data_IF_583503805792
#
_entry.id   IF_583503805792
#
_cell.length_a   1.000
_cell.length_b   1.000
_cell.length_c   1.000
_cell.angle_alpha   90.00
_cell.angle_beta   90.00
_cell.angle_gamma   90.00
#
_symmetry.space_group_name_H-M   'P 1'
#
loop_
_entity.id
_entity.type
_entity.pdbx_description
1 polymer ?
#
# COMPACT_ATOMS: atom_id res chain seq x y z
N UNK A 1 -38.42 -88.35 57.27
CA UNK A 1 -37.40 -88.28 57.71
C UNK A 1 -37.23 -86.75 57.24
N UNK A 2 -36.68 -85.37 57.63
CA UNK A 2 -36.35 -84.42 57.10
C UNK A 2 -36.89 -83.63 55.81
N UNK A 3 -37.78 -83.10 55.38
CA UNK A 3 -37.72 -82.54 54.62
C UNK A 3 -36.99 -80.64 54.57
N UNK A 4 -36.12 -80.76 53.64
CA UNK A 4 -35.51 -79.16 53.73
C UNK A 4 -36.29 -78.48 52.31
N UNK A 5 -36.89 -77.72 52.58
CA UNK A 5 -37.70 -76.81 51.31
C UNK A 5 -36.70 -75.29 50.92
N UNK A 6 -36.31 -75.18 49.74
CA UNK A 6 -35.53 -74.07 49.23
C UNK A 6 -36.06 -73.18 48.64
N UNK A 7 -36.36 -71.88 49.38
CA UNK A 7 -36.78 -70.76 48.92
C UNK A 7 -36.30 -70.36 47.90
N UNK A 8 -37.62 -70.61 46.38
CA UNK A 8 -36.36 -69.35 45.64
C UNK A 8 -36.75 -67.96 45.35
N UNK A 9 -35.56 -67.49 45.28
CA UNK A 9 -35.56 -65.48 45.58
C UNK A 9 -35.64 -64.99 44.02
N UNK A 10 -36.68 -65.09 43.32
CA UNK A 10 -36.60 -64.26 42.26
C UNK A 10 -36.08 -62.69 41.86
N UNK A 11 -34.70 -62.68 41.48
CA UNK A 11 -34.19 -60.95 41.32
C UNK A 11 -34.81 -60.92 40.48
N UNK A 12 -36.04 -59.66 40.40
CA UNK A 12 -36.15 -58.88 38.83
C UNK A 12 -35.06 -57.55 38.81
N UNK A 13 -34.66 -57.71 37.69
CA UNK A 13 -33.61 -57.05 37.31
C UNK A 13 -34.14 -55.61 36.49
N UNK A 14 -34.18 -54.59 37.17
CA UNK A 14 -35.13 -53.84 36.50
C UNK A 14 -33.81 -52.90 35.29
N UNK A 15 -34.18 -53.04 33.92
CA UNK A 15 -33.25 -52.20 33.32
C UNK A 15 -33.39 -51.30 32.67
N UNK A 16 -32.88 -50.15 33.87
CA UNK A 16 -33.01 -48.69 33.38
C UNK A 16 -32.90 -48.26 31.91
N UNK A 17 -33.33 -48.07 30.82
CA UNK A 17 -32.55 -47.49 29.92
C UNK A 17 -32.03 -46.21 29.69
N UNK A 18 -30.59 -45.93 30.10
CA UNK A 18 -30.12 -44.40 29.90
C UNK A 18 -30.30 -43.88 28.64
N UNK A 19 -31.21 -43.16 28.03
CA UNK A 19 -30.95 -42.17 26.77
C UNK A 19 -29.55 -41.02 27.06
N UNK A 20 -28.60 -41.73 27.05
CA UNK A 20 -27.88 -40.32 26.42
C UNK A 20 -28.69 -39.37 25.74
N UNK A 21 -29.10 -38.50 26.01
CA UNK A 21 -28.73 -36.97 25.25
C UNK A 21 -27.61 -37.00 24.37
N UNK A 22 -27.26 -36.92 23.03
CA UNK A 22 -26.65 -36.87 22.47
C UNK A 22 -26.41 -35.16 22.69
N UNK A 23 -25.68 -34.28 23.00
CA UNK A 23 -25.76 -33.16 23.27
C UNK A 23 -24.87 -32.78 21.31
N UNK A 24 -25.93 -32.51 20.85
CA UNK A 24 -25.29 -31.37 19.59
C UNK A 24 -24.30 -30.54 19.78
N UNK A 25 -23.38 -30.40 19.89
CA UNK A 25 -22.17 -29.28 19.82
C UNK A 25 -22.55 -28.86 18.50
N UNK A 26 -23.23 -27.73 18.62
CA UNK A 26 -23.03 -26.95 17.74
C UNK A 26 -21.48 -26.05 17.97
N UNK A 27 -20.87 -26.68 16.49
CA UNK A 27 -19.49 -26.03 16.19
C UNK A 27 -19.41 -24.90 16.17
N UNK A 28 -19.56 -23.49 16.91
CA UNK A 28 -19.76 -22.59 17.24
C UNK A 28 -17.98 -22.27 16.20
N UNK A 29 -18.31 -22.17 14.66
CA UNK A 29 -17.03 -21.49 13.86
C UNK A 29 -16.75 -20.12 14.34
N UNK A 30 -16.15 -20.00 15.14
CA UNK A 30 -15.67 -18.32 15.53
C UNK A 30 -15.39 -17.65 13.97
N UNK A 31 -15.87 -17.24 13.24
CA UNK A 31 -15.17 -17.41 12.10
C UNK A 31 -14.60 -15.48 12.09
N UNK A 32 -12.62 -15.41 12.89
CA UNK A 32 -12.53 -14.39 13.23
C UNK A 32 -12.25 -13.54 11.89
N UNK A 33 -13.17 -12.68 11.40
CA UNK A 33 -12.98 -11.63 10.57
C UNK A 33 -12.17 -11.00 10.89
N UNK A 34 -11.02 -10.95 10.06
CA UNK A 34 -9.80 -9.72 9.91
C UNK A 34 -10.31 -7.91 10.15
N UNK A 35 -9.55 -7.53 10.24
CA UNK A 35 -10.08 -6.23 10.00
C UNK A 35 -8.89 -5.74 8.56
N UNK A 36 -9.60 -5.73 7.76
CA UNK A 36 -8.99 -4.89 6.80
C UNK A 36 -8.97 -3.15 6.82
N UNK A 37 -7.52 -3.01 6.66
CA UNK A 37 -7.45 -1.53 6.65
C UNK A 37 -7.13 -1.14 5.23
N UNK A 38 -7.53 0.58 4.41
CA UNK A 38 -7.30 1.09 3.70
C UNK A 38 -6.66 2.77 4.00
N UNK A 39 -5.65 2.83 3.79
CA UNK A 39 -4.99 4.03 3.46
C UNK A 39 -5.52 5.18 2.41
N UNK A 40 -6.54 6.15 2.90
CA UNK A 40 -7.54 6.95 2.21
C UNK A 40 -6.81 8.42 1.91
N UNK A 41 -6.38 8.88 0.96
CA UNK A 41 -6.44 10.45 1.11
C UNK A 41 -7.63 11.29 0.36
N UNK A 42 -7.91 12.12 0.71
CA UNK A 42 -8.54 13.37 0.26
C UNK A 42 -8.12 14.69 -0.24
N UNK A 43 -8.39 14.46 -1.61
CA UNK A 43 -7.78 15.62 -2.31
C UNK A 43 -9.07 16.29 -2.81
N UNK A 44 -8.84 17.37 -2.96
CA UNK A 44 -10.05 18.11 -4.44
C UNK A 44 -9.47 18.23 -5.74
N UNK A 45 -10.79 17.41 -6.02
CA UNK A 45 -10.40 17.18 -7.51
C UNK A 45 -9.98 18.47 -8.88
N UNK A 46 -9.75 19.51 -8.02
CA UNK A 46 -9.95 20.72 -9.63
C UNK A 46 -8.39 21.47 -8.87
N UNK A 47 -8.04 21.86 -7.17
CA UNK A 47 -7.08 22.71 -6.99
C UNK A 47 -6.02 21.59 -7.03
N UNK A 48 -6.02 20.09 -6.73
CA UNK A 48 -5.32 18.67 -5.89
C UNK A 48 -4.74 19.25 -4.78
N UNK A 49 -5.38 20.28 -4.11
CA UNK A 49 -5.02 20.25 -2.64
C UNK A 49 -6.00 18.77 -1.90
N UNK A 50 -4.68 18.67 -0.62
CA UNK A 50 -5.30 18.03 0.40
C UNK A 50 -6.37 18.43 1.18
N UNK A 51 -7.16 17.79 1.38
CA UNK A 51 -8.61 17.54 2.54
C UNK A 51 -8.69 16.91 4.08
N UNK A 52 -8.62 17.74 4.69
CA UNK A 52 -8.46 17.00 6.08
C UNK A 52 -9.04 17.11 7.14
N UNK A 53 -10.24 17.74 6.94
CA UNK A 53 -11.35 17.77 7.89
C UNK A 53 -12.54 16.68 7.97
N UNK A 54 -12.41 15.51 7.18
CA UNK A 54 -13.26 14.48 7.14
C UNK A 54 -13.72 13.33 8.81
N UNK A 55 -14.68 13.20 8.75
CA UNK A 55 -14.92 12.59 9.91
C UNK A 55 -15.04 11.02 9.47
N UNK A 56 -15.32 10.35 10.50
CA UNK A 56 -16.03 8.57 10.35
C UNK A 56 -17.64 8.62 9.04
N UNK A 57 -18.45 9.41 9.97
CA UNK A 57 -19.65 9.15 9.16
C UNK A 57 -19.80 9.44 8.39
N UNK A 58 -18.83 10.43 7.43
CA UNK A 58 -18.77 10.96 5.92
C UNK A 58 -17.85 9.51 5.01
N UNK A 59 -17.42 9.02 5.59
CA UNK A 59 -16.58 8.11 4.68
C UNK A 59 -17.93 6.65 5.00
N UNK A 60 -17.82 6.18 3.06
CA UNK A 60 -18.59 4.87 2.92
C UNK A 60 -17.89 3.91 2.52
N UNK A 61 -18.03 3.10 2.78
CA UNK A 61 -17.09 1.36 1.88
C UNK A 61 -18.26 0.58 1.44
N UNK A 62 -17.69 0.23 0.12
CA UNK A 62 -18.31 -0.95 -0.61
C UNK A 62 -16.97 -2.21 -1.07
N UNK A 63 -17.26 -3.03 -0.41
CA UNK A 63 -16.83 -4.21 -0.61
C UNK A 63 -17.40 -5.14 -2.21
N UNK A 64 -17.00 -5.12 -3.18
CA UNK A 64 -17.70 -6.09 -4.33
C UNK A 64 -19.59 -5.24 -4.79
N UNK A 65 -19.07 -3.82 -4.24
CA UNK A 65 -20.54 -2.82 -4.22
C UNK A 65 -21.36 -2.78 -3.15
N UNK A 66 -21.30 -4.00 -2.09
CA UNK A 66 -22.20 -4.20 -0.99
C UNK A 66 -21.52 -3.30 0.23
N UNK A 67 -22.26 -2.33 0.85
CA UNK A 67 -21.91 -1.37 1.45
C UNK A 67 -22.04 -2.33 2.82
N UNK A 68 -20.07 -1.98 3.37
CA UNK A 68 -19.83 -2.18 4.63
C UNK A 68 -19.49 -0.98 5.68
N UNK A 69 -19.79 -1.79 7.04
CA UNK A 69 -19.49 -0.33 8.02
C UNK A 69 -18.46 -0.55 7.87
N UNK A 70 -17.91 1.12 8.42
CA UNK A 70 -16.44 1.36 8.62
C UNK A 70 -16.73 1.04 9.68
N UNK A 71 -16.04 0.33 10.52
CA UNK A 71 -15.60 -0.50 11.95
C UNK A 71 -14.36 0.33 12.90
N UNK A 72 -13.22 0.42 11.87
CA UNK A 72 -12.31 1.19 12.48
C UNK A 72 -11.89 2.33 11.64
N UNK A 73 -11.53 3.79 12.12
CA UNK A 73 -10.97 5.08 11.54
C UNK A 73 -9.94 5.91 12.44
N UNK A 74 -9.01 6.04 11.88
CA UNK A 74 -8.04 6.78 12.40
C UNK A 74 -7.60 7.64 11.79
N UNK A 75 -6.88 8.99 11.91
CA UNK A 75 -6.27 9.86 11.66
C UNK A 75 -4.52 10.37 12.11
N UNK A 76 -3.79 9.01 12.82
CA UNK A 76 -3.13 9.40 13.32
C UNK A 76 -1.87 9.48 12.18
N UNK A 77 -1.03 9.94 12.53
CA UNK A 77 0.52 9.83 11.89
C UNK A 77 1.44 8.79 11.93
N UNK A 78 1.07 7.84 11.22
CA UNK A 78 1.84 7.14 11.09
C UNK A 78 3.39 6.92 10.75
N UNK A 79 4.18 6.29 11.40
CA UNK A 79 5.85 6.46 10.93
C UNK A 79 5.46 6.00 9.51
N UNK A 80 6.71 6.65 8.42
CA UNK A 80 6.56 6.43 7.02
C UNK A 80 7.99 5.45 7.46
N UNK A 81 7.74 4.51 6.23
CA UNK A 81 9.26 3.51 5.37
C UNK A 81 9.13 3.63 3.88
N UNK A 82 9.92 5.07 3.68
CA UNK A 82 10.30 5.19 2.01
C UNK A 82 11.11 4.26 1.51
N UNK A 83 10.92 3.66 0.31
CA UNK A 83 11.87 3.61 -0.24
C UNK A 83 11.87 4.35 -1.64
N UNK A 84 12.85 5.88 -1.72
CA UNK A 84 13.37 6.15 -3.09
C UNK A 84 13.35 5.37 -4.32
N UNK A 85 13.04 5.15 -5.45
CA UNK A 85 13.32 4.58 -6.68
C UNK A 85 13.86 5.80 -7.33
N UNK A 86 15.31 5.80 -7.97
CA UNK A 86 15.90 7.17 -8.53
C UNK A 86 16.00 6.03 -9.95
N UNK A 87 15.68 6.83 -10.72
CA UNK A 87 15.92 6.57 -12.36
C UNK A 87 17.60 7.45 -12.81
N UNK A 88 18.20 6.83 -12.87
CA UNK A 88 19.81 7.04 -13.03
C UNK A 88 20.23 6.79 -14.86
N UNK A 89 19.17 6.75 -15.72
CA UNK A 89 19.22 6.30 -16.80
C UNK A 89 19.97 7.52 -17.80
N UNK A 90 19.88 7.01 -18.93
CA UNK A 90 20.77 8.10 -19.96
C UNK A 90 20.00 9.46 -20.11
N UNK A 91 18.28 9.28 -20.08
CA UNK A 91 17.18 10.71 -20.30
C UNK A 91 17.55 11.24 -19.45
N UNK A 92 17.76 11.24 -18.12
CA UNK A 92 17.54 11.83 -16.57
C UNK A 92 19.29 12.30 -16.37
N UNK A 93 19.91 12.06 -16.63
CA UNK A 93 21.19 12.43 -16.13
C UNK A 93 21.74 14.14 -16.85
N UNK A 94 20.83 14.89 -17.45
CA UNK A 94 21.14 16.14 -17.44
C UNK A 94 20.44 16.89 -15.86
N UNK A 95 19.58 16.07 -15.37
CA UNK A 95 18.97 16.51 -14.66
C UNK A 95 19.27 16.02 -13.13
N UNK A 96 20.07 14.88 -12.86
CA UNK A 96 20.63 14.26 -11.99
C UNK A 96 21.12 14.97 -10.64
N UNK A 97 21.75 16.15 -11.09
CA UNK A 97 22.23 17.26 -9.65
C UNK A 97 20.98 17.53 -9.29
N UNK A 98 20.03 18.09 -9.83
CA UNK A 98 18.52 18.76 -9.39
C UNK A 98 17.82 17.60 -8.56
N UNK A 99 18.10 16.49 -9.32
CA UNK A 99 17.32 15.16 -8.85
C UNK A 99 17.70 15.39 -7.33
N UNK A 100 19.24 14.89 -6.87
CA UNK A 100 19.76 14.84 -5.78
C UNK A 100 20.04 15.60 -5.10
N UNK A 101 19.76 16.85 -5.36
CA UNK A 101 19.70 18.03 -4.47
C UNK A 101 17.98 18.40 -3.96
N UNK A 102 17.37 17.94 -4.94
CA UNK A 102 15.95 18.11 -4.64
C UNK A 102 15.25 16.58 -3.17
N UNK A 103 15.86 16.13 -3.96
CA UNK A 103 16.20 14.50 -2.51
C UNK A 103 16.37 14.51 -1.43
N UNK A 104 17.36 15.80 -1.34
CA UNK A 104 18.62 15.55 0.08
C UNK A 104 17.89 16.74 0.74
N UNK A 105 16.96 17.61 0.18
CA UNK A 105 16.64 19.04 0.65
C UNK A 105 14.94 18.31 1.20
N UNK A 106 13.99 17.41 0.59
CA UNK A 106 13.07 17.11 0.95
C UNK A 106 13.60 15.71 2.40
N UNK A 107 14.35 15.29 2.40
CA UNK A 107 14.85 14.35 3.93
C UNK A 107 14.39 15.69 5.00
N UNK A 108 14.50 16.74 4.82
CA UNK A 108 14.54 17.60 6.22
C UNK A 108 12.86 18.17 6.57
N UNK A 109 12.16 17.21 5.57
CA UNK A 109 10.41 17.17 6.02
C UNK A 109 10.20 15.63 6.90
N UNK A 110 11.13 15.21 6.89
CA UNK A 110 10.76 13.68 7.54
C UNK A 110 11.26 13.55 9.35
N UNK A 111 10.17 13.09 9.73
CA UNK A 111 10.08 12.75 11.49
C UNK A 111 11.22 12.00 12.09
N UNK A 112 12.06 11.82 13.03
CA UNK A 112 13.14 10.90 13.85
C UNK A 112 13.07 9.26 13.51
N UNK A 113 11.28 9.22 13.98
CA UNK A 113 11.33 7.72 13.31
C UNK A 113 10.64 6.96 11.53
N UNK A 114 10.94 8.14 11.06
CA UNK A 114 10.61 7.84 9.66
C UNK A 114 12.09 7.10 9.19
N UNK A 115 12.08 5.63 7.84
CA UNK A 115 12.95 5.65 7.27
C UNK A 115 12.81 5.42 6.61
N UNK A 116 14.47 5.78 5.50
CA UNK A 116 13.99 5.78 4.32
C UNK A 116 15.13 4.66 3.70
N UNK A 117 14.92 3.91 2.82
CA UNK A 117 15.74 3.58 1.72
C UNK A 117 15.61 3.88 0.05
N UNK A 118 17.05 3.73 -0.08
CA UNK A 118 17.39 4.37 -1.70
C UNK A 118 17.71 3.33 -2.28
N UNK A 119 17.20 2.81 -3.56
CA UNK A 119 17.13 1.90 -4.41
C UNK A 119 17.70 2.97 -5.50
N UNK A 120 18.69 2.72 -6.89
CA UNK A 120 18.40 3.44 -8.30
C UNK A 120 18.65 2.17 -9.03
N UNK A 121 18.08 2.77 -10.39
CA UNK A 121 17.57 2.11 -11.79
C UNK A 121 18.12 2.72 -12.58
N UNK A 122 18.62 2.27 -13.75
CA UNK A 122 18.38 2.06 -15.11
C UNK A 122 18.17 0.72 -16.02
N UNK A 123 19.30 0.12 -16.52
CA UNK A 123 18.91 -0.70 -17.46
C UNK A 123 19.17 -2.02 -16.27
N UNK A 124 19.52 -2.05 -15.03
CA UNK A 124 19.69 -3.12 -14.35
C UNK A 124 19.04 -1.97 -12.52
N UNK A 125 18.77 -2.74 -11.86
CA UNK A 125 18.41 -1.68 -10.34
C UNK A 125 19.59 -2.42 -9.45
N UNK A 126 19.42 -1.46 -8.33
CA UNK A 126 20.57 -1.75 -7.09
C UNK A 126 19.94 -1.10 -5.90
N UNK A 127 20.10 -2.12 -4.79
CA UNK A 127 19.41 -1.24 -3.01
C UNK A 127 21.16 -0.31 -2.96
N UNK A 128 20.74 0.41 -2.91
CA UNK A 128 22.01 1.87 -2.59
C UNK A 128 22.11 2.12 -1.13
N UNK A 129 20.98 1.86 -0.54
CA UNK A 129 20.85 1.69 0.82
C UNK A 129 19.92 1.20 1.52
N UNK A 130 19.74 0.46 2.12
CA UNK A 130 18.61 -0.10 3.31
C UNK A 130 17.88 0.56 3.95
N UNK A 131 16.78 0.47 4.68
CA UNK A 131 15.72 1.14 5.40
C UNK A 131 16.77 2.02 6.52
N UNK A 132 17.08 3.37 6.84
CA UNK A 132 17.51 3.90 7.77
C UNK A 132 17.00 5.13 8.16
N UNK A 133 16.91 5.50 9.20
CA UNK A 133 16.73 7.37 9.93
C UNK A 133 17.97 7.97 10.09
N UNK A 134 19.04 7.36 9.76
CA UNK A 134 20.28 8.25 9.82
C UNK A 134 20.14 9.04 7.96
N UNK A 135 19.65 10.54 8.27
CA UNK A 135 19.84 11.38 6.54
C UNK A 135 20.75 11.62 6.67
N UNK A 136 21.81 11.84 7.05
CA UNK A 136 23.17 11.94 6.84
C UNK A 136 23.37 11.10 5.80
N UNK A 137 23.39 10.06 6.54
CA UNK A 137 23.61 8.47 5.38
C UNK A 137 23.07 8.05 3.98
N UNK A 138 21.26 8.47 4.37
CA UNK A 138 20.41 8.47 3.06
C UNK A 138 20.70 9.72 2.04
N UNK A 139 21.67 10.81 2.64
CA UNK A 139 21.78 11.95 1.95
C UNK A 139 23.02 11.56 0.54
N UNK A 140 24.17 10.99 1.17
CA UNK A 140 25.32 10.46 1.05
C UNK A 140 24.97 9.49 -0.24
N UNK A 141 24.68 8.92 0.51
CA UNK A 141 24.03 7.35 -0.50
C UNK A 141 23.39 7.85 -1.94
N UNK A 142 22.39 8.57 -1.78
CA UNK A 142 21.82 9.33 -2.98
C UNK A 142 22.42 9.99 -3.80
N UNK A 143 23.73 10.79 -3.41
CA UNK A 143 25.00 11.60 -3.95
C UNK A 143 25.36 10.38 -4.82
N UNK A 144 26.00 9.27 -4.66
CA UNK A 144 26.33 8.33 -5.02
C UNK A 144 25.78 7.45 -6.03
N UNK A 145 24.29 7.45 -5.65
CA UNK A 145 23.11 6.45 -6.82
C UNK A 145 23.44 7.69 -7.86
N UNK A 146 23.34 8.60 -7.93
CA UNK A 146 23.63 9.73 -9.04
C UNK A 146 24.61 10.00 -9.66
N UNK A 147 25.96 9.68 -9.37
CA UNK A 147 26.91 9.19 -9.71
C UNK A 147 27.33 7.82 -10.63
N UNK A 148 26.45 7.17 -10.29
CA UNK A 148 26.94 5.80 -10.59
C UNK A 148 26.02 5.29 -12.42
N UNK A 149 27.50 4.69 -12.78
CA UNK A 149 27.18 4.50 -14.45
C UNK A 149 26.68 2.84 -14.56
N UNK A 150 27.35 1.93 -13.66
CA UNK A 150 27.05 0.57 -13.92
C UNK A 150 26.01 0.31 -14.08
N UNK A 151 24.80 0.83 -13.43
CA UNK A 151 23.34 0.57 -13.64
C UNK A 151 22.85 0.70 -15.49
N UNK A 152 23.60 1.04 -16.11
CA UNK A 152 23.45 1.06 -17.74
C UNK A 152 22.44 2.08 -18.24
N UNK A 153 22.60 2.78 -19.39
CA UNK A 153 21.68 3.52 -19.94
C UNK A 153 20.04 3.52 -19.87
N UNK A 154 19.60 2.85 -19.97
CA UNK A 154 18.11 2.24 -20.72
C UNK A 154 17.16 2.39 -18.73
N UNK A 155 16.00 2.16 -19.20
CA UNK A 155 15.03 2.63 -18.25
C UNK A 155 14.00 1.70 -17.67
N UNK A 156 15.00 0.63 -17.39
CA UNK A 156 13.69 -0.73 -17.18
C UNK A 156 12.85 -0.57 -15.74
N UNK A 157 11.71 -0.29 -15.38
CA UNK A 157 11.53 0.35 -14.57
C UNK A 157 10.38 -1.02 -13.74
N UNK A 158 10.17 -1.72 -14.42
CA UNK A 158 9.38 -3.06 -14.24
C UNK A 158 9.89 -3.89 -13.02
N UNK A 159 11.38 -4.45 -13.64
CA UNK A 159 12.16 -4.95 -13.36
C UNK A 159 12.55 -4.30 -11.91
N UNK A 160 13.15 -2.90 -11.81
CA UNK A 160 13.13 -2.33 -10.94
C UNK A 160 12.34 -2.05 -9.41
N UNK A 161 10.78 -1.95 -9.82
CA UNK A 161 10.07 -1.71 -9.03
C UNK A 161 9.75 -3.30 -8.78
N UNK A 162 9.99 -4.62 -9.13
CA UNK A 162 9.86 -5.55 -8.67
C UNK A 162 10.19 -5.61 -7.32
N UNK A 163 11.61 -5.36 -7.81
CA UNK A 163 12.92 -5.98 -6.65
C UNK A 163 12.55 -4.58 -5.40
N UNK A 164 12.26 -3.29 -6.08
CA UNK A 164 11.36 -2.47 -4.78
C UNK A 164 10.32 -3.06 -3.64
N UNK A 165 9.61 -4.01 -4.22
CA UNK A 165 8.60 -4.78 -3.59
C UNK A 165 8.98 -5.55 -2.61
N UNK A 166 10.18 -6.39 -3.09
CA UNK A 166 10.84 -7.26 -2.07
C UNK A 166 11.18 -6.49 -0.57
N UNK A 167 11.99 -5.43 -1.34
CA UNK A 167 12.63 -4.57 0.03
C UNK A 167 11.67 -4.14 0.84
N UNK A 168 10.57 -3.40 0.13
CA UNK A 168 9.60 -2.90 1.22
C UNK A 168 8.85 -3.62 2.25
N UNK A 169 9.07 -4.73 1.73
CA UNK A 169 8.23 -5.78 2.78
C UNK A 169 8.88 -5.94 4.10
N UNK A 170 10.40 -5.79 4.02
CA UNK A 170 11.58 -5.72 4.79
C UNK A 170 11.69 -4.47 5.62
N UNK A 171 10.77 -3.60 5.17
CA UNK A 171 10.47 -2.70 6.03
C UNK A 171 10.43 -2.61 7.63
N UNK A 172 11.24 -1.76 8.97
CA UNK A 172 11.63 -2.28 10.41
C UNK A 172 10.31 -1.82 10.95
N UNK A 173 9.52 -0.73 10.46
CA UNK A 173 8.16 -1.00 11.07
C UNK A 173 7.11 -1.43 10.72
N UNK A 174 6.50 -2.78 11.37
CA UNK A 174 4.85 -3.37 10.56
C UNK A 174 4.34 -2.38 10.84
N UNK A 175 4.05 -1.58 11.55
CA UNK A 175 2.77 -0.41 11.69
C UNK A 175 3.35 0.91 10.95
N UNK A 176 4.22 0.73 10.05
CA UNK A 176 4.59 2.29 9.12
C UNK A 176 3.90 2.48 8.38
N UNK A 177 3.35 3.30 7.72
CA UNK A 177 2.72 3.70 6.11
C UNK A 177 4.26 3.02 4.88
N UNK A 178 3.53 2.56 4.38
CA UNK A 178 4.70 1.71 3.39
C UNK A 178 4.64 2.93 2.00
N UNK A 179 5.62 3.22 1.18
CA UNK A 179 5.88 3.69 0.49
C UNK A 179 7.03 3.77 -0.45
N UNK A 180 6.65 3.76 -2.07
CA UNK A 180 7.37 3.84 -2.88
C UNK A 180 7.24 4.89 -3.67
N UNK A 181 8.35 5.74 -3.81
CA UNK A 181 8.00 7.19 -4.58
C UNK A 181 9.43 7.14 -5.78
N UNK A 182 8.71 7.33 -6.88
CA UNK A 182 9.27 6.95 -8.49
C UNK A 182 9.74 8.34 -8.63
N UNK A 183 11.46 8.36 -8.76
CA UNK A 183 11.74 9.57 -9.76
C UNK A 183 12.06 9.58 -11.07
N UNK A 184 11.30 9.83 -11.62
CA UNK A 184 12.04 9.59 -13.05
C UNK A 184 10.85 10.85 -14.30
N UNK A 185 12.12 10.92 -15.21
CA UNK A 185 11.06 11.78 -16.53
C UNK A 185 10.04 10.89 -17.27
N UNK A 186 9.57 9.40 -16.90
CA UNK A 186 8.24 8.85 -17.18
C UNK A 186 8.84 7.96 -18.82
N UNK A 187 9.87 8.22 -19.10
CA UNK A 187 10.29 7.27 -20.66
C UNK A 187 11.17 5.73 -19.87
N UNK A 188 9.88 5.25 -19.50
CA UNK A 188 9.93 3.79 -18.47
C UNK A 188 9.69 2.30 -19.61
N UNK A 189 9.94 1.39 -19.57
CA UNK A 189 9.60 0.31 -19.80
C UNK A 189 9.16 -0.78 -19.61
N UNK A 190 7.94 -1.05 -19.67
CA UNK A 190 7.66 -2.05 -18.24
C UNK A 190 7.26 -3.59 -19.38
N UNK A 191 7.48 -4.51 -19.28
CA UNK A 191 7.78 -5.54 -19.61
C UNK A 191 6.69 -6.80 -19.35
N UNK A 192 5.35 -6.32 -19.27
CA UNK A 192 4.25 -7.34 -18.90
C UNK A 192 4.73 -7.87 -17.67
N UNK A 193 4.88 -7.18 -16.61
CA UNK A 193 5.08 -7.67 -15.06
C UNK A 193 3.94 -6.84 -14.49
N UNK A 194 2.94 -6.02 -14.88
CA UNK A 194 2.23 -5.15 -14.05
C UNK A 194 1.61 -5.71 -13.19
N UNK A 195 0.58 -7.16 -13.88
CA UNK A 195 -0.42 -7.73 -12.84
C UNK A 195 0.52 -8.50 -11.71
N UNK A 196 1.43 -8.57 -11.45
CA UNK A 196 2.45 -9.58 -10.66
C UNK A 196 3.18 -8.50 -9.04
N UNK A 197 3.53 -7.03 -9.94
CA UNK A 197 3.78 -6.12 -9.18
C UNK A 197 3.00 -5.59 -8.56
N UNK A 198 1.71 -5.57 -9.20
CA UNK A 198 0.72 -4.65 -8.52
C UNK A 198 -0.01 -5.80 -7.49
N UNK A 199 -0.16 -6.72 -7.34
CA UNK A 199 -0.42 -8.18 -6.63
C UNK A 199 0.45 -7.39 -5.46
N UNK A 200 1.56 -7.94 -5.44
CA UNK A 200 2.61 -7.69 -4.35
C UNK A 200 2.61 -6.23 -4.01
N UNK A 201 2.03 -4.57 -4.40
CA UNK A 201 1.79 -3.78 -3.56
C UNK A 201 0.76 -3.74 -3.40
N UNK A 202 -0.76 -4.07 -3.67
CA UNK A 202 -1.66 -4.32 -2.67
C UNK A 202 -1.67 -5.52 -1.67
N UNK A 203 -1.04 -6.18 -1.58
CA UNK A 203 -0.50 -7.27 -0.70
C UNK A 203 0.16 -7.26 0.58
N UNK A 204 0.83 -6.07 0.63
CA UNK A 204 1.80 -5.18 1.41
C UNK A 204 1.03 -4.05 1.60
N UNK A 205 0.17 -3.82 1.33
CA UNK A 205 -0.72 -2.36 1.43
C UNK A 205 0.65 -1.30 0.58
N UNK A 206 1.49 -0.88 0.16
CA UNK A 206 2.71 -0.28 -0.21
C UNK A 206 1.92 0.79 -1.16
N UNK A 207 1.72 1.94 -1.09
CA UNK A 207 1.45 3.33 -1.52
C UNK A 207 2.61 3.44 -2.86
N UNK A 208 2.20 3.80 -3.89
CA UNK A 208 3.17 4.31 -5.05
C UNK A 208 3.01 5.69 -5.45
N UNK A 209 4.01 6.55 -5.16
CA UNK A 209 3.75 8.27 -5.86
C UNK A 209 4.64 8.03 -7.10
N UNK A 210 4.60 8.73 -8.08
CA UNK A 210 5.47 9.48 -8.96
C UNK A 210 5.66 10.55 -9.29
N UNK A 211 7.03 10.79 -9.09
CA UNK A 211 7.22 12.19 -9.52
C UNK A 211 7.66 12.46 -10.83
N UNK A 212 7.32 13.10 -11.74
CA UNK A 212 7.86 13.01 -13.18
C UNK A 212 8.62 14.34 -13.07
N UNK A 213 9.82 13.93 -13.38
CA UNK A 213 10.81 15.67 -13.31
C UNK A 213 11.12 15.65 -15.00
N UNK A 214 10.65 16.68 -15.49
CA UNK A 214 10.26 17.01 -16.91
C UNK A 214 11.94 18.04 -17.07
N UNK A 215 12.65 17.09 -18.21
CA UNK A 215 13.85 17.59 -18.38
C UNK A 215 13.47 18.28 -20.08
N UNK A 216 14.78 18.64 -19.80
CA UNK A 216 14.34 19.56 -21.68
C UNK A 216 14.45 19.05 -23.23
N UNK A 217 14.86 17.31 -22.62
CA UNK A 217 14.49 16.67 -23.86
C UNK A 217 12.58 16.35 -24.05
N UNK A 218 11.99 16.41 -22.97
CA UNK A 218 10.96 15.64 -22.63
C UNK A 218 9.79 16.09 -23.40
N UNK A 219 9.93 17.54 -23.91
CA UNK A 219 9.11 17.91 -24.77
C UNK A 219 8.74 17.19 -25.73
N UNK A 220 9.77 16.73 -26.98
CA UNK A 220 9.49 16.44 -28.23
C UNK A 220 9.24 15.22 -27.91
N UNK A 221 9.77 14.61 -27.39
CA UNK A 221 9.07 13.13 -26.50
C UNK A 221 7.91 13.01 -26.03
N UNK A 222 7.48 13.74 -25.21
CA UNK A 222 6.12 13.84 -24.77
C UNK A 222 4.88 13.36 -26.16
N UNK A 223 5.01 14.30 -27.11
CA UNK A 223 4.17 14.28 -28.57
C UNK A 223 4.01 12.52 -29.07
N UNK A 224 5.37 11.86 -29.42
CA UNK A 224 5.59 10.67 -29.98
C UNK A 224 5.06 9.61 -28.47
N UNK A 225 5.28 9.70 -27.30
CA UNK A 225 5.22 8.50 -26.57
C UNK A 225 3.23 8.47 -25.55
N UNK A 226 2.84 9.69 -26.26
CA UNK A 226 1.54 9.64 -25.92
C UNK A 226 0.64 8.01 -25.54
N UNK A 227 0.98 7.37 -26.34
CA UNK A 227 0.50 6.11 -25.67
C UNK A 227 1.60 4.92 -25.58
N UNK A 228 2.38 5.29 -24.69
CA UNK A 228 3.62 4.09 -23.78
C UNK A 228 3.10 4.70 -22.32
N UNK A 229 3.13 5.74 -21.83
CA UNK A 229 3.27 6.01 -20.64
C UNK A 229 2.54 5.06 -19.51
N UNK A 230 2.23 3.56 -19.83
CA UNK A 230 1.26 2.95 -19.20
C UNK A 230 2.07 2.50 -17.80
N UNK A 231 3.22 2.89 -17.56
CA UNK A 231 4.30 2.21 -16.63
C UNK A 231 3.90 2.93 -15.50
N UNK A 232 4.43 3.83 -14.79
CA UNK A 232 3.75 4.66 -13.58
C UNK A 232 2.48 4.90 -13.22
N UNK A 233 1.83 5.21 -13.96
CA UNK A 233 0.58 5.39 -14.03
C UNK A 233 -0.61 4.00 -13.77
N UNK A 234 -0.09 3.09 -14.11
CA UNK A 234 -0.66 1.78 -13.58
C UNK A 234 -0.37 1.22 -11.92
N UNK A 235 0.46 1.32 -11.46
CA UNK A 235 0.98 1.01 -10.02
C UNK A 235 0.64 1.92 -8.89
N UNK A 236 0.97 3.40 -9.33
CA UNK A 236 -0.10 4.76 -8.47
C UNK A 236 -1.24 4.96 -8.19
N UNK A 237 -2.23 4.37 -9.80
CA UNK A 237 -3.50 4.20 -9.43
C UNK A 237 -3.82 3.00 -8.92
N UNK A 238 -3.64 1.87 -8.95
CA UNK A 238 -3.65 0.67 -8.29
C UNK A 238 -4.12 0.56 -6.58
N UNK A 239 -2.91 1.45 -6.02
CA UNK A 239 -2.10 1.62 -4.63
C UNK A 239 -2.85 3.44 -4.40
N UNK A 240 -3.71 3.76 -5.17
CA UNK A 240 -4.10 5.05 -4.82
C UNK A 240 -2.98 6.33 -3.84
N UNK A 241 -1.68 6.42 -5.07
CA UNK A 241 -0.97 6.85 -4.76
C UNK A 241 -1.44 8.22 -5.85
N UNK A 242 -0.37 9.23 -6.19
CA UNK A 242 -0.34 10.32 -7.29
C UNK A 242 0.73 10.30 -7.92
N UNK A 243 0.41 10.85 -9.17
CA UNK A 243 1.75 11.29 -10.27
C UNK A 243 1.69 12.91 -9.88
N UNK A 244 2.87 13.39 -9.78
CA UNK A 244 3.36 14.94 -9.89
C UNK A 244 3.98 15.52 -10.38
N UNK A 245 3.52 16.18 -11.17
CA UNK A 245 5.00 16.84 -12.67
C UNK A 245 5.69 18.24 -11.65
N UNK A 246 7.31 17.81 -11.57
CA UNK A 246 7.90 18.84 -11.41
C UNK A 246 8.99 19.18 -12.20
N UNK A 247 9.09 20.56 -12.56
CA UNK A 247 10.25 21.16 -13.57
C UNK A 247 11.54 20.78 -12.33
N UNK A 248 13.23 20.65 -13.35
CA UNK A 248 14.18 20.49 -12.44
C UNK A 248 14.55 21.18 -11.18
N UNK A 249 13.74 22.20 -10.94
CA UNK A 249 14.29 23.31 -9.48
C UNK A 249 12.97 22.95 -8.56
N UNK A 250 12.22 22.02 -9.43
CA UNK A 250 11.05 22.10 -7.62
C UNK A 250 10.93 20.60 -7.31
N UNK A 251 11.96 19.80 -7.69
CA UNK A 251 11.68 18.45 -6.93
C UNK A 251 11.80 18.46 -5.72
N UNK A 252 12.64 19.46 -4.90
CA UNK A 252 12.15 19.31 -3.13
C UNK A 252 10.85 19.85 -2.57
N UNK A 253 10.41 20.66 -3.42
CA UNK A 253 8.93 21.53 -3.03
C UNK A 253 8.09 20.03 -2.94
N UNK A 254 8.45 19.62 -4.24
CA UNK A 254 7.25 18.30 -5.03
C UNK A 254 7.54 16.97 -3.90
N UNK A 255 8.53 17.41 -3.83
CA UNK A 255 9.04 15.77 -2.38
C UNK A 255 7.99 16.13 -1.44
N UNK A 256 8.55 16.99 -0.58
CA UNK A 256 7.68 17.73 0.55
C UNK A 256 6.32 17.83 0.35
N UNK A 257 5.63 18.01 -0.79
CA UNK A 257 4.26 17.44 -0.94
C UNK A 257 4.29 16.31 -0.67
N UNK A 258 4.58 15.15 -1.03
CA UNK A 258 4.10 14.47 -1.36
C UNK A 258 4.26 13.92 0.30
N UNK A 259 5.43 14.11 0.92
CA UNK A 259 5.87 13.63 2.04
C UNK A 259 4.39 13.92 3.21
N UNK A 260 4.30 15.53 3.22
CA UNK A 260 3.31 15.75 4.01
C UNK A 260 1.82 15.17 3.65
N UNK A 261 1.35 14.85 2.22
CA UNK A 261 0.31 13.91 1.73
C UNK A 261 0.47 12.88 2.38
N UNK A 262 1.38 12.33 2.21
CA UNK A 262 1.23 10.85 3.23
C UNK A 262 1.06 10.51 4.37
N UNK A 263 1.42 11.91 5.48
CA UNK A 263 0.85 12.06 6.82
C UNK A 263 -0.82 12.20 6.68
N UNK A 264 -1.42 13.10 5.71
CA UNK A 264 -2.65 13.95 5.81
C UNK A 264 -3.58 12.46 5.52
N UNK A 265 -2.79 11.22 5.62
CA UNK A 265 -3.90 10.34 4.76
C UNK A 265 -5.17 9.67 6.14
N UNK A 266 -6.19 9.25 5.90
CA UNK A 266 -7.06 8.39 6.96
C UNK A 266 -6.31 6.88 6.87
N UNK A 267 -6.29 6.02 7.91
CA UNK A 267 -7.27 4.65 7.97
C UNK A 267 -8.29 4.42 8.04
N UNK A 268 -8.74 3.78 7.51
CA UNK A 268 -10.67 3.03 7.30
C UNK A 268 -10.12 1.75 7.12
N UNK A 269 -10.96 1.33 7.63
CA UNK A 269 -11.09 -0.21 7.96
C UNK A 269 -12.44 -0.68 8.37
N UNK A 270 -12.93 -1.73 7.36
CA UNK A 270 -14.23 -2.81 7.97
C UNK A 270 -13.89 -3.98 8.16
N UNK A 271 -14.99 -4.91 8.55
CA UNK A 271 -14.48 -6.39 8.76
C UNK A 271 -15.25 -6.53 7.30
N UNK A 272 -15.10 -7.66 6.84
CA UNK A 272 -16.17 -8.52 5.95
C UNK A 272 -16.89 -9.48 6.14
N UNK A 273 -18.42 -9.33 6.27
CA UNK A 273 -18.79 -9.82 6.36
C UNK A 273 -19.48 -11.42 5.78
N UNK A 274 -18.79 -11.43 4.39
CA UNK A 274 -18.34 -12.93 4.10
C UNK A 274 -18.30 -14.04 4.83
N UNK A 275 -18.24 -15.20 4.40
CA UNK A 275 -16.86 -15.97 4.39
C UNK A 275 -16.03 -15.80 3.11
N UNK A 276 -14.90 -15.52 3.19
CA UNK A 276 -13.67 -14.90 2.12
C UNK A 276 -13.07 -16.96 2.03
N UNK A 277 -13.12 -16.86 0.07
CA UNK A 277 -12.16 -17.31 0.13
C UNK A 277 -10.50 -16.99 -0.06
N UNK A 278 -9.82 -17.70 0.19
CA UNK A 278 -8.41 -17.10 0.12
C UNK A 278 -7.83 -17.13 -1.16
N UNK A 279 -7.24 -16.11 -1.15
CA UNK A 279 -6.49 -15.73 -2.79
C UNK A 279 -7.82 -15.06 -3.52
N UNK A 280 -8.80 -14.73 -3.11
CA UNK A 280 -9.58 -13.93 -4.26
C UNK A 280 -9.30 -12.62 -4.13
N UNK A 281 -9.41 -11.76 -5.33
CA UNK A 281 -8.90 -10.27 -4.89
C UNK A 281 -10.41 -9.89 -5.04
N UNK A 282 -10.48 -8.66 -3.65
CA UNK A 282 -11.87 -8.20 -3.62
C UNK A 282 -11.79 -7.02 -4.10
N UNK A 283 -12.31 -6.53 -4.73
CA UNK A 283 -12.52 -4.62 -5.32
C UNK A 283 -13.01 -3.81 -4.10
N UNK A 284 -12.37 -2.55 -3.91
CA UNK A 284 -12.95 -1.70 -2.85
C UNK A 284 -13.09 -0.41 -3.12
N UNK A 285 -14.43 0.28 -3.00
CA UNK A 285 -14.78 1.53 -3.17
C UNK A 285 -15.13 2.16 -1.85
N UNK A 286 -13.83 3.51 -1.57
CA UNK A 286 -14.21 4.15 -0.74
C UNK A 286 -14.50 5.65 -1.10
N UNK A 287 -16.05 5.74 -0.56
CA UNK A 287 -16.71 7.10 -1.00
C UNK A 287 -17.04 8.38 -0.03
N UNK A 288 -17.17 9.36 -0.21
CA UNK A 288 -17.28 10.22 0.45
C UNK A 288 -19.59 10.48 0.81
N UNK A 289 -19.85 10.55 1.80
CA UNK A 289 -21.49 10.75 1.70
C UNK A 289 -21.57 12.19 1.53
N UNK A 290 -22.47 12.47 0.99
CA UNK A 290 -22.33 14.19 1.58
C UNK A 290 -23.64 14.84 2.41
N UNK A 291 -23.06 14.94 3.35
CA UNK A 291 -23.39 14.99 4.89
C UNK A 291 -23.21 16.80 4.82
N UNK A 292 -22.23 17.39 4.03
CA UNK A 292 -22.04 18.48 4.26
C UNK A 292 -22.37 18.99 3.20
N UNK A 293 -22.42 20.41 2.74
CA UNK A 293 -22.15 21.11 1.49
C UNK A 293 -20.52 22.04 1.71
N UNK A 294 -19.90 21.41 0.43
CA UNK A 294 -18.67 21.87 -0.12
C UNK A 294 -18.56 22.47 -1.24
N UNK A 295 -17.42 23.56 -0.90
CA UNK A 295 -17.59 24.16 -2.25
C UNK A 295 -15.92 23.56 -3.50
N UNK A 296 -15.71 22.14 -2.60
CA UNK A 296 -14.63 21.68 -3.03
C UNK A 296 -15.16 20.50 -3.32
N UNK A 297 -14.81 19.63 -4.82
CA UNK A 297 -15.14 18.45 -5.15
C UNK A 297 -14.40 17.48 -4.52
N UNK A 298 -14.96 16.74 -3.31
CA UNK A 298 -13.24 16.06 -3.14
C UNK A 298 -13.35 14.53 -3.66
N UNK A 299 -12.34 13.72 -3.64
CA UNK A 299 -11.97 12.57 -4.11
C UNK A 299 -11.15 11.98 -3.58
N UNK A 300 -11.68 10.47 -2.84
CA UNK A 300 -10.93 9.76 -1.99
C UNK A 300 -10.02 9.03 -2.73
N UNK A 301 -8.26 8.80 -2.78
CA UNK A 301 -7.43 8.12 -3.14
C UNK A 301 -7.02 6.91 -2.03
N UNK A 302 -7.21 5.32 -2.90
CA UNK A 302 -7.30 4.67 -1.59
C UNK A 302 -7.05 3.35 -2.80
N UNK A 303 -6.02 2.26 -2.35
CA UNK A 303 -5.99 1.18 -3.02
C UNK A 303 -6.87 0.42 -3.93
N UNK A 304 -7.21 0.08 -4.90
CA UNK A 304 -8.30 -0.32 -5.51
C UNK A 304 -8.76 -1.50 -4.82
N UNK A 305 -8.46 -2.69 -4.30
CA UNK A 305 -8.78 -3.75 -3.40
C UNK A 305 -7.64 -4.62 -2.49
N UNK A 306 -7.96 -5.97 -2.34
CA UNK A 306 -7.15 -6.50 -1.33
C UNK A 306 -7.09 -8.14 -1.39
N UNK A 307 -6.65 -8.37 -0.80
CA UNK A 307 -6.16 -9.77 -0.39
C UNK A 307 -6.35 -10.19 1.20
N UNK A 308 -7.14 -11.20 1.36
CA UNK A 308 -7.23 -11.96 2.23
C UNK A 308 -6.49 -13.28 2.46
N UNK A 309 -5.40 -13.18 2.91
CA UNK A 309 -4.29 -14.30 3.59
C UNK A 309 -4.82 -14.81 4.59
N UNK A 310 -4.60 -16.14 4.79
CA UNK A 310 -4.67 -17.12 5.96
C UNK A 310 -3.53 -17.14 7.01
#
# INVERSE_FOLDING_TARGET
MRCLLIAGLSLISIQGSIRAQEKESVDVIKVTTELVVFDAQVIDKKSKRTLGDFTKEEFEIYDKGVKQPVSYFSRDELPLSILLLLDVSASVRPILNQIRDGARNALQHLKPEDHVAVMAFGSKADLVQDFTHDRSLVAKKIEEATRTEYLGPGTFLGPALDEATMHIDDAPTASSRRVIIIITDNIATSFGMEKRINEKLLESGTVVYGLIVRGAVGKFFNLMSLGQIKGVNTYVRETGGEIMGANKNEVDVKLAVVIDRLRARYAIGFRPTDQISTDEFRTVEIKLSPLRKRKEKPVVLTKRGYYLRR
#
